data_IF_162759815220
#
_entry.id   IF_162759815220
#
_cell.length_a   1.000
_cell.length_b   1.000
_cell.length_c   1.000
_cell.angle_alpha   90.00
_cell.angle_beta   90.00
_cell.angle_gamma   90.00
#
_symmetry.space_group_name_H-M   'P 1'
#
loop_
_entity.id
_entity.type
_entity.pdbx_description
1 polymer ?
#
# COMPACT_ATOMS: atom_id res chain seq x y z
N UNK A 1 -36.41 18.47 30.57
CA UNK A 1 -35.32 17.59 29.71
C UNK A 1 -34.75 17.95 28.45
N UNK A 2 -34.76 19.02 27.95
CA UNK A 2 -33.96 19.60 26.47
C UNK A 2 -33.37 20.64 26.47
N UNK A 3 -32.94 21.08 27.84
CA UNK A 3 -32.50 22.22 27.98
C UNK A 3 -30.84 22.02 28.46
N UNK A 4 -30.45 21.19 28.98
CA UNK A 4 -29.59 20.46 29.39
C UNK A 4 -28.68 20.46 28.59
N UNK A 5 -28.97 19.48 27.13
CA UNK A 5 -27.97 18.96 26.08
C UNK A 5 -27.19 19.83 25.12
N UNK A 6 -28.43 21.36 25.21
CA UNK A 6 -27.10 22.58 24.59
C UNK A 6 -26.26 23.10 25.39
N UNK A 7 -26.10 22.88 26.72
CA UNK A 7 -24.80 23.47 27.78
C UNK A 7 -24.12 22.64 27.32
N UNK A 8 -23.91 21.37 27.53
CA UNK A 8 -23.02 20.59 27.48
C UNK A 8 -21.98 20.94 26.15
N UNK A 9 -22.48 21.16 24.68
CA UNK A 9 -22.18 21.27 23.30
C UNK A 9 -21.24 22.65 23.54
N UNK A 10 -22.15 23.99 24.30
CA UNK A 10 -21.55 25.34 24.65
C UNK A 10 -20.62 24.77 25.03
N UNK A 11 -20.34 24.05 26.24
CA UNK A 11 -18.85 24.29 27.18
C UNK A 11 -18.12 23.24 26.77
N UNK A 12 -18.27 22.05 25.64
CA UNK A 12 -17.46 21.56 24.59
C UNK A 12 -16.49 22.78 23.79
N UNK A 13 -17.15 23.92 23.17
CA UNK A 13 -16.52 24.66 22.52
C UNK A 13 -15.81 25.59 23.10
N UNK A 14 -16.70 26.42 24.57
CA UNK A 14 -15.93 26.84 25.18
C UNK A 14 -14.20 26.54 25.64
N UNK A 15 -14.38 25.44 26.06
CA UNK A 15 -12.71 24.28 26.32
C UNK A 15 -11.97 24.56 25.58
N UNK A 16 -12.88 24.27 23.84
CA UNK A 16 -11.64 24.18 22.51
C UNK A 16 -11.28 25.64 22.78
N UNK A 17 -12.17 26.68 22.28
CA UNK A 17 -11.62 27.82 22.72
C UNK A 17 -10.94 28.41 23.73
N UNK A 18 -10.98 27.85 24.76
CA UNK A 18 -9.69 28.53 25.95
C UNK A 18 -8.44 27.60 25.36
N UNK A 19 -8.43 26.37 24.50
CA UNK A 19 -7.50 25.53 24.52
C UNK A 19 -6.29 26.52 23.57
N UNK A 20 -7.16 27.22 22.57
CA UNK A 20 -6.54 28.22 21.48
C UNK A 20 -5.80 29.23 22.33
N UNK A 21 -6.54 30.06 23.13
CA UNK A 21 -5.85 30.86 24.16
C UNK A 21 -5.13 30.74 24.94
N UNK A 22 -4.94 29.74 25.63
CA UNK A 22 -3.15 29.10 26.28
C UNK A 22 -2.34 28.24 25.86
N UNK A 23 -2.33 28.12 24.51
CA UNK A 23 -1.19 27.92 23.53
C UNK A 23 -0.27 29.03 23.73
N UNK A 24 -0.53 30.03 24.12
CA UNK A 24 0.74 31.56 23.55
C UNK A 24 1.49 31.75 24.56
N UNK A 25 1.10 30.76 26.17
CA UNK A 25 2.60 31.30 27.14
C UNK A 25 3.02 29.50 27.29
N UNK A 26 3.68 29.06 26.66
CA UNK A 26 4.34 27.88 26.91
C UNK A 26 5.99 28.18 26.11
N UNK A 27 5.93 29.35 25.25
CA UNK A 27 7.36 29.04 24.62
C UNK A 27 8.01 29.90 25.18
N UNK A 28 8.25 30.55 26.68
CA UNK A 28 8.95 31.45 27.08
C UNK A 28 10.03 30.42 28.14
N UNK A 29 10.56 29.44 28.15
CA UNK A 29 11.91 28.54 28.66
C UNK A 29 12.56 27.54 28.01
N UNK A 30 12.50 27.92 26.43
CA UNK A 30 13.79 27.05 25.63
C UNK A 30 15.19 27.85 25.97
N UNK A 31 15.88 27.30 26.53
CA UNK A 31 17.40 27.94 25.86
C UNK A 31 17.50 28.25 24.59
N UNK A 32 17.84 29.42 23.56
CA UNK A 32 18.20 28.84 22.49
C UNK A 32 16.82 29.08 20.93
N UNK A 33 15.70 29.51 21.26
CA UNK A 33 14.52 29.90 20.80
C UNK A 33 14.16 31.07 20.68
N UNK A 34 15.07 31.89 20.10
CA UNK A 34 14.84 33.85 20.09
C UNK A 34 15.36 33.78 18.57
N UNK A 35 15.76 32.48 17.80
CA UNK A 35 16.32 32.92 16.61
C UNK A 35 14.92 32.43 15.62
N UNK A 36 14.34 33.38 14.88
CA UNK A 36 13.17 33.27 13.99
C UNK A 36 13.95 33.32 12.75
N UNK A 37 12.89 32.30 11.67
CA UNK A 37 13.54 32.09 10.53
C UNK A 37 12.33 32.28 9.70
N UNK A 38 12.53 32.64 8.73
CA UNK A 38 10.93 33.06 8.10
C UNK A 38 10.58 31.72 7.43
N UNK A 39 9.18 31.50 7.56
CA UNK A 39 8.55 30.32 6.71
C UNK A 39 8.01 30.59 5.65
N UNK A 40 8.01 30.69 4.22
CA UNK A 40 7.32 30.22 3.32
C UNK A 40 6.56 29.70 2.83
N UNK A 41 5.37 29.54 1.78
CA UNK A 41 4.56 28.94 1.88
C UNK A 41 4.56 28.31 -0.28
N UNK A 42 4.47 28.01 -0.57
CA UNK A 42 4.37 27.57 -2.39
C UNK A 42 4.05 26.03 -2.31
N UNK A 43 2.95 26.27 -3.83
CA UNK A 43 2.59 24.93 -4.69
C UNK A 43 3.65 24.32 -5.38
N UNK A 44 4.08 22.88 -4.77
CA UNK A 44 5.35 21.92 -5.26
C UNK A 44 4.38 20.62 -5.89
N UNK A 45 4.05 20.32 -7.08
CA UNK A 45 3.75 19.32 -7.83
C UNK A 45 2.35 19.10 -7.02
N UNK A 46 1.35 20.08 -7.20
CA UNK A 46 -0.18 19.98 -6.88
C UNK A 46 -0.01 19.94 -5.33
N UNK A 47 1.02 20.41 -4.22
CA UNK A 47 0.83 20.10 -2.93
C UNK A 47 1.25 21.04 -2.30
N UNK A 48 0.70 22.08 -1.20
CA UNK A 48 0.63 23.15 -0.46
C UNK A 48 2.25 22.50 0.60
N UNK A 49 3.08 23.34 0.20
CA UNK A 49 4.79 22.78 0.99
C UNK A 49 4.83 24.39 1.89
N UNK A 50 5.72 24.34 2.77
CA UNK A 50 5.50 25.32 3.65
C UNK A 50 7.07 24.94 4.51
N UNK A 51 8.16 25.91 4.32
CA UNK A 51 9.84 25.49 4.05
C UNK A 51 10.06 27.05 4.67
N UNK A 52 11.35 26.51 5.52
CA UNK A 52 12.05 27.69 6.13
C UNK A 52 13.14 28.24 4.68
N UNK A 53 13.51 29.38 5.37
CA UNK A 53 14.19 30.50 4.15
C UNK A 53 15.93 29.76 4.31
N UNK A 54 15.90 29.01 4.97
CA UNK A 54 17.41 28.47 5.60
C UNK A 54 17.33 26.68 5.14
N UNK A 55 16.17 26.06 4.41
CA UNK A 55 16.00 24.55 4.52
C UNK A 55 16.04 23.92 5.48
N UNK A 56 15.81 24.28 6.41
CA UNK A 56 16.58 23.11 8.07
C UNK A 56 14.48 22.67 8.04
N UNK A 57 13.76 23.29 7.61
CA UNK A 57 12.25 22.98 7.97
C UNK A 57 11.18 22.93 6.72
N UNK A 58 10.90 22.07 6.63
CA UNK A 58 10.01 21.21 5.51
C UNK A 58 8.88 20.78 5.74
N UNK A 59 7.59 21.22 5.19
CA UNK A 59 6.44 20.43 5.99
C UNK A 59 5.20 20.46 4.79
N UNK A 60 4.69 19.76 4.37
CA UNK A 60 3.73 19.57 3.51
C UNK A 60 2.10 18.10 3.99
N UNK A 61 1.40 18.23 3.67
CA UNK A 61 0.14 17.63 3.62
C UNK A 61 -0.56 16.61 2.41
N UNK A 62 -0.23 15.43 2.69
CA UNK A 62 -1.07 14.26 1.78
C UNK A 62 -2.41 13.64 2.02
N UNK A 63 -3.21 14.33 1.35
CA UNK A 63 -4.73 14.30 1.63
C UNK A 63 -4.98 13.06 0.34
N UNK A 64 -5.93 11.89 0.68
CA UNK A 64 -6.49 11.31 -0.60
C UNK A 64 -7.64 10.81 -0.71
N UNK A 65 -8.47 11.21 -1.29
CA UNK A 65 -9.77 10.67 -1.09
C UNK A 65 -9.88 9.86 -2.36
N UNK A 66 -10.40 8.68 -1.71
CA UNK A 66 -10.65 7.17 -3.20
C UNK A 66 -12.31 6.73 -2.46
N UNK A 67 -13.33 7.14 -3.89
CA UNK A 67 -14.38 6.86 -3.66
C UNK A 67 -14.81 5.99 -5.29
N UNK A 68 -15.15 4.44 -4.77
CA UNK A 68 -15.39 3.27 -5.55
C UNK A 68 -16.54 2.72 -5.44
N UNK A 69 -17.33 2.29 -6.82
CA UNK A 69 -18.54 1.70 -6.86
C UNK A 69 -17.53 0.53 -7.76
N UNK A 70 -18.45 -0.38 -7.56
CA UNK A 70 -19.01 -1.91 -8.60
C UNK A 70 -20.29 -2.29 -8.95
N UNK A 71 -19.87 -3.11 -10.41
CA UNK A 71 -21.23 -3.54 -10.67
C UNK A 71 -20.47 -4.91 -10.95
N UNK A 72 -21.05 -6.26 -10.28
CA UNK A 72 -20.83 -7.27 -10.58
C UNK A 72 -22.19 -7.98 -11.37
N UNK A 73 -21.68 -9.04 -12.74
CA UNK A 73 -22.02 -9.69 -13.73
C UNK A 73 -21.90 -11.26 -13.89
N UNK A 74 -22.78 -12.24 -14.46
CA UNK A 74 -22.62 -13.50 -14.89
C UNK A 74 -22.48 -14.51 -13.42
N UNK A 75 -22.21 -14.28 -11.99
CA UNK A 75 -22.15 -14.84 -10.63
C UNK A 75 -23.04 -15.63 -10.56
N UNK A 76 -22.45 -16.74 -9.70
CA UNK A 76 -22.93 -17.61 -8.72
C UNK A 76 -23.39 -17.41 -7.56
N UNK A 77 -22.41 -16.66 -6.80
CA UNK A 77 -22.75 -16.14 -5.59
C UNK A 77 -23.42 -14.98 -5.89
N UNK A 78 -24.10 -14.66 -4.68
CA UNK A 78 -24.91 -13.44 -5.03
C UNK A 78 -24.03 -12.19 -4.04
N UNK A 79 -23.56 -11.50 -5.63
CA UNK A 79 -22.18 -10.32 -5.60
C UNK A 79 -22.56 -8.93 -4.65
N UNK A 80 -22.55 -8.11 -4.27
CA UNK A 80 -23.27 -7.35 -3.72
C UNK A 80 -22.28 -5.95 -4.37
N UNK A 81 -23.50 -5.03 -5.28
CA UNK A 81 -22.98 -4.02 -6.08
C UNK A 81 -23.03 -3.00 -4.72
N UNK A 82 -22.22 -1.57 -5.53
CA UNK A 82 -22.74 -0.31 -4.14
C UNK A 82 -21.24 0.62 -4.71
N UNK A 83 -20.87 1.51 -3.70
CA UNK A 83 -20.27 2.35 -3.41
C UNK A 83 -19.61 2.14 -1.98
N UNK A 84 -18.34 2.51 -1.71
CA UNK A 84 -17.86 2.45 -0.53
C UNK A 84 -16.28 3.66 -0.40
N UNK A 85 -16.23 4.19 0.09
CA UNK A 85 -14.62 5.09 0.09
C UNK A 85 -13.51 4.16 0.44
N UNK A 86 -12.85 4.01 -0.56
CA UNK A 86 -11.45 2.99 -0.62
C UNK A 86 -10.67 3.48 0.31
N UNK A 87 -10.19 5.05 0.28
CA UNK A 87 -9.56 5.36 1.27
C UNK A 87 -9.65 6.94 1.45
N UNK A 88 -9.68 7.19 2.80
CA UNK A 88 -9.82 8.58 2.88
C UNK A 88 -8.32 8.52 3.75
N UNK A 89 -7.37 9.11 3.43
CA UNK A 89 -5.86 9.41 4.00
C UNK A 89 -5.84 10.54 4.29
N UNK A 90 -5.23 11.23 5.46
CA UNK A 90 -4.49 12.21 5.67
C UNK A 90 -3.28 11.79 6.50
N UNK A 91 -2.29 12.50 5.81
CA UNK A 91 -0.85 12.34 6.01
C UNK A 91 -0.07 13.77 6.32
N UNK A 92 0.77 13.56 7.45
CA UNK A 92 1.74 14.81 7.83
C UNK A 92 3.05 14.13 7.61
N UNK A 93 3.95 15.28 6.76
CA UNK A 93 5.33 14.99 6.28
C UNK A 93 6.32 16.16 6.52
N UNK A 94 7.58 15.81 6.99
CA UNK A 94 8.58 16.72 7.65
C UNK A 94 9.63 16.22 6.97
N UNK A 95 10.55 17.42 7.11
CA UNK A 95 12.20 17.38 6.63
C UNK A 95 12.37 18.29 7.98
N UNK A 96 13.32 17.80 8.81
CA UNK A 96 13.99 18.48 9.74
C UNK A 96 15.43 18.93 10.11
N UNK A 97 16.12 19.66 9.59
CA UNK A 97 17.36 19.80 10.18
C UNK A 97 18.01 19.03 8.32
N UNK A 98 17.09 19.25 7.36
CA UNK A 98 17.63 18.77 6.21
C UNK A 98 17.87 17.14 5.71
N UNK A 99 18.26 16.54 7.03
CA UNK A 99 18.43 15.12 7.15
C UNK A 99 17.78 14.20 7.59
N UNK A 100 16.86 14.52 8.84
CA UNK A 100 15.71 13.54 9.21
C UNK A 100 14.43 13.96 8.51
N UNK A 101 13.50 12.89 7.84
CA UNK A 101 12.23 12.71 7.39
C UNK A 101 11.47 12.21 8.63
N UNK A 102 10.21 12.62 8.67
CA UNK A 102 9.52 11.68 9.43
C UNK A 102 7.72 11.95 8.59
N UNK A 103 6.95 11.12 8.81
CA UNK A 103 5.71 10.66 7.90
C UNK A 103 4.60 10.00 9.37
N UNK A 104 3.59 10.71 9.34
CA UNK A 104 2.50 10.33 10.12
C UNK A 104 1.15 10.32 9.33
N UNK A 105 0.61 8.96 8.62
CA UNK A 105 -0.06 8.80 7.50
C UNK A 105 -1.25 8.14 8.14
N UNK A 106 -2.76 8.02 8.13
CA UNK A 106 -3.61 7.74 8.76
C UNK A 106 -4.74 7.33 8.07
N UNK A 107 -5.22 6.07 7.82
CA UNK A 107 -6.62 5.69 6.90
C UNK A 107 -8.35 5.80 7.87
N UNK A 108 -8.72 6.68 7.27
CA UNK A 108 -10.45 6.71 8.04
C UNK A 108 -11.47 5.92 7.02
N UNK A 109 -10.84 5.16 5.80
CA UNK A 109 -11.46 4.42 5.31
C UNK A 109 -11.35 2.99 4.89
N UNK A 110 -10.79 2.42 5.62
CA UNK A 110 -10.70 1.13 6.28
C UNK A 110 -11.79 0.24 6.75
N UNK A 111 -12.91 0.33 5.99
CA UNK A 111 -14.55 -0.40 6.83
C UNK A 111 -14.04 -1.73 6.36
N UNK A 112 -13.73 -2.61 7.66
CA UNK A 112 -13.74 -3.69 7.59
C UNK A 112 -14.87 -4.48 8.29
N UNK A 113 -15.20 -3.95 9.54
CA UNK A 113 -16.43 -4.39 10.59
C UNK A 113 -17.30 -2.99 10.36
N UNK A 114 -18.10 -3.58 11.56
CA UNK A 114 -19.58 -2.53 12.18
C UNK A 114 -19.27 -1.89 12.97
N UNK A 115 -17.70 -1.58 13.23
CA UNK A 115 -16.65 -0.25 13.98
C UNK A 115 -16.10 0.35 12.60
N UNK A 116 -16.89 1.83 13.18
CA UNK A 116 -15.63 2.48 12.06
C UNK A 116 -13.93 1.94 12.99
N UNK A 117 -13.18 1.64 11.64
CA UNK A 117 -11.54 1.58 12.57
C UNK A 117 -10.60 2.51 11.60
N UNK A 118 -9.91 3.29 12.29
CA UNK A 118 -8.66 4.00 11.63
C UNK A 118 -7.18 3.30 11.38
N UNK A 119 -6.97 3.10 10.20
CA UNK A 119 -5.33 2.23 9.96
C UNK A 119 -4.70 3.29 10.11
N UNK A 120 -3.74 2.50 10.52
CA UNK A 120 -2.03 3.42 11.22
C UNK A 120 -1.27 3.07 9.61
N UNK A 121 -1.38 4.05 8.62
CA UNK A 121 -0.48 3.85 7.05
C UNK A 121 0.78 3.98 7.62
N UNK A 122 1.71 4.86 7.07
CA UNK A 122 3.03 5.37 7.69
C UNK A 122 3.09 6.17 8.96
N UNK A 123 3.96 5.68 9.90
CA UNK A 123 4.37 6.53 11.04
C UNK A 123 5.97 5.58 10.92
N UNK A 124 6.75 6.60 10.20
CA UNK A 124 8.17 6.53 10.55
C UNK A 124 8.95 7.63 10.83
N UNK A 125 9.92 7.88 11.26
CA UNK A 125 11.07 8.10 11.07
C UNK A 125 12.39 8.06 10.24
N UNK A 126 13.00 8.51 8.94
CA UNK A 126 14.07 8.40 8.61
C UNK A 126 15.32 9.28 8.98
N UNK A 127 16.64 8.67 9.06
CA UNK A 127 17.38 9.61 8.57
C UNK A 127 18.43 9.64 7.26
N UNK A 128 18.53 10.06 6.49
CA UNK A 128 19.40 10.34 5.20
C UNK A 128 20.83 10.40 5.83
N UNK A 129 21.89 9.63 5.33
CA UNK A 129 22.86 9.81 5.81
C UNK A 129 23.75 11.52 4.92
N UNK A 130 24.42 12.33 4.90
CA UNK A 130 24.72 13.35 4.19
C UNK A 130 25.65 12.95 3.19
N UNK A 131 25.55 12.90 2.02
CA UNK A 131 26.85 12.56 1.37
C UNK A 131 27.08 11.36 0.51
N UNK A 132 25.97 10.00 1.74
CA UNK A 132 26.31 8.84 1.23
C UNK A 132 25.54 7.68 0.99
N UNK A 133 23.86 8.32 -0.08
CA UNK A 133 22.90 8.12 -0.50
C UNK A 133 23.07 6.97 0.31
N UNK A 134 23.13 6.92 1.14
CA UNK A 134 22.16 5.88 2.45
C UNK A 134 21.09 6.29 3.59
N UNK A 135 20.26 5.60 3.91
CA UNK A 135 19.19 6.19 4.63
C UNK A 135 18.77 4.88 5.87
N UNK A 136 18.38 5.31 7.47
CA UNK A 136 18.20 4.16 8.34
C UNK A 136 16.74 5.11 8.72
N UNK A 137 15.53 4.01 8.38
CA UNK A 137 14.06 4.10 8.85
C UNK A 137 13.83 3.37 10.21
N UNK A 138 13.03 3.81 11.06
CA UNK A 138 12.27 3.31 11.87
C UNK A 138 10.89 3.76 12.15
N UNK A 139 10.09 2.62 12.73
CA UNK A 139 8.77 2.88 12.88
C UNK A 139 7.79 1.90 11.34
N UNK A 140 6.77 2.37 11.53
CA UNK A 140 5.56 1.62 10.74
C UNK A 140 5.67 1.62 9.13
N UNK A 141 5.78 0.86 8.88
CA UNK A 141 6.02 1.27 7.22
C UNK A 141 5.83 -0.22 6.51
N UNK A 142 6.08 -0.23 4.97
CA UNK A 142 5.85 -1.59 4.13
C UNK A 142 7.31 -2.18 4.40
N UNK A 143 6.71 -3.34 4.22
CA UNK A 143 7.80 -4.51 3.83
C UNK A 143 8.97 -3.90 2.52
N UNK A 144 9.77 -4.33 2.66
CA UNK A 144 10.35 -4.08 1.17
C UNK A 144 10.33 -5.22 0.66
N UNK A 145 9.26 -5.33 -0.21
CA UNK A 145 8.54 -6.37 -0.95
C UNK A 145 7.64 -6.23 -1.97
N UNK A 146 7.72 -6.30 -3.26
CA UNK A 146 7.08 -5.99 -4.65
C UNK A 146 7.21 -4.80 -4.90
N UNK A 147 7.33 -4.30 -5.94
CA UNK A 147 7.05 -3.35 -6.94
C UNK A 147 5.56 -2.07 -6.28
N UNK A 148 4.65 -3.01 -6.98
CA UNK A 148 3.46 -2.70 -6.89
C UNK A 148 2.58 -2.35 -5.71
N UNK A 149 3.35 -3.38 -4.58
CA UNK A 149 2.85 -2.83 -3.36
C UNK A 149 3.94 -1.56 -2.48
N UNK A 150 4.87 -1.68 -2.55
CA UNK A 150 5.62 -0.33 -2.44
C UNK A 150 4.94 0.72 -3.28
N UNK A 151 4.71 0.81 -4.23
CA UNK A 151 4.60 2.18 -5.13
C UNK A 151 3.14 2.95 -4.15
N UNK A 152 2.98 4.00 -4.15
CA UNK A 152 1.74 4.90 -3.44
C UNK A 152 0.54 4.40 -4.30
N UNK A 153 -0.25 3.79 -3.56
CA UNK A 153 -1.36 3.67 -4.08
C UNK A 153 -2.57 4.97 -4.90
N UNK A 154 -1.50 6.15 -4.60
CA UNK A 154 -2.19 7.21 -5.84
C UNK A 154 -2.20 6.56 -6.78
N UNK A 155 -0.77 6.35 -7.21
CA UNK A 155 -0.24 6.23 -9.15
C UNK A 155 -0.81 4.76 -9.49
N UNK A 156 -1.58 4.39 -8.56
CA UNK A 156 -2.24 2.60 -9.34
C UNK A 156 -2.75 2.73 -10.55
N UNK A 157 -2.34 1.93 -11.44
CA UNK A 157 -2.39 1.86 -12.92
C UNK A 157 -4.19 1.80 -12.86
N UNK A 158 -4.59 0.88 -12.11
CA UNK A 158 -6.00 0.21 -11.70
C UNK A 158 -6.18 0.38 -10.57
N UNK A 159 -7.47 0.24 -10.42
CA UNK A 159 -8.37 0.66 -9.03
C UNK A 159 -7.79 -0.26 -8.01
N UNK A 160 -7.89 -1.13 -7.96
CA UNK A 160 -6.86 -2.13 -7.28
C UNK A 160 -5.56 -2.98 -7.34
N UNK A 161 -4.71 -3.92 -6.48
CA UNK A 161 -3.06 -4.17 -6.34
C UNK A 161 -3.98 -5.32 -7.47
N UNK A 162 -3.09 -6.15 -7.98
CA UNK A 162 -3.13 -7.70 -8.52
C UNK A 162 -3.06 -8.56 -7.22
N UNK A 163 -4.38 -9.10 -7.42
CA UNK A 163 -4.22 -10.17 -6.09
C UNK A 163 -2.98 -11.01 -5.71
N UNK A 164 -2.36 -10.97 -6.35
CA UNK A 164 -0.92 -11.88 -6.04
C UNK A 164 -0.47 -10.54 -4.94
N UNK A 165 -0.47 -9.54 -5.13
CA UNK A 165 0.39 -8.51 -4.81
C UNK A 165 -0.57 -8.01 -3.30
N UNK A 166 -1.58 -8.84 -3.27
CA UNK A 166 -2.28 -8.50 -1.83
C UNK A 166 -1.99 -9.79 -1.33
N UNK A 167 -1.70 -10.81 -1.69
CA UNK A 167 -1.79 -12.51 -0.98
C UNK A 167 -0.64 -12.46 -0.09
N UNK A 168 0.73 -11.67 -0.82
CA UNK A 168 2.77 -12.35 -0.78
C UNK A 168 3.05 -11.41 0.19
N UNK A 169 2.81 -10.23 -0.17
CA UNK A 169 3.26 -9.21 0.45
C UNK A 169 2.86 -8.59 1.73
N UNK A 170 3.45 -8.42 2.84
CA UNK A 170 2.82 -8.51 3.92
C UNK A 170 2.99 -6.84 4.26
N UNK A 171 1.63 -6.65 4.59
CA UNK A 171 0.79 -5.67 5.48
C UNK A 171 1.99 -3.95 5.41
N UNK A 172 2.07 -3.11 6.71
CA UNK A 172 2.69 -2.93 7.02
C UNK A 172 3.37 -3.33 8.47
N UNK A 173 4.28 -3.02 8.86
CA UNK A 173 5.24 -3.47 9.86
C UNK A 173 5.48 -2.58 10.83
N UNK A 174 5.98 -2.38 12.45
CA UNK A 174 6.59 -1.88 12.81
C UNK A 174 8.28 -2.48 13.09
N UNK A 175 8.91 -1.83 12.14
CA UNK A 175 10.43 -2.28 12.61
C UNK A 175 11.91 -1.18 11.75
N UNK A 176 12.72 -1.68 11.69
CA UNK A 176 13.59 -0.68 11.05
C UNK A 176 14.42 -1.11 9.80
N UNK A 177 14.54 -0.01 9.18
CA UNK A 177 15.28 -0.74 7.65
C UNK A 177 16.43 0.30 7.53
N UNK A 178 17.62 -0.18 6.48
CA UNK A 178 18.65 -0.14 5.81
C UNK A 178 18.40 0.33 4.55
N UNK A 179 18.89 1.46 3.82
CA UNK A 179 18.58 1.38 2.46
C UNK A 179 20.26 2.35 1.84
N UNK A 180 20.33 1.51 0.82
CA UNK A 180 21.66 1.93 0.18
C UNK A 180 21.54 2.81 -1.21
N UNK A 181 21.51 3.69 -2.39
CA UNK A 181 21.52 3.71 -3.23
C UNK A 181 22.33 4.60 -4.59
N UNK A 182 22.36 4.16 -5.62
CA UNK A 182 23.24 5.20 -6.57
C UNK A 182 22.43 5.20 -7.94
N UNK A 183 22.85 5.91 -9.12
CA UNK A 183 21.65 6.28 -10.24
C UNK A 183 21.40 5.08 -10.78
N UNK A 184 22.20 4.16 -10.83
CA UNK A 184 21.39 2.71 -11.26
C UNK A 184 21.23 1.70 -10.55
N UNK A 185 21.30 1.67 -9.28
CA UNK A 185 20.44 0.47 -8.26
C UNK A 185 20.18 1.19 -6.74
N UNK A 186 19.84 0.14 -6.10
CA UNK A 186 19.14 0.15 -4.93
C UNK A 186 19.25 -0.92 -4.14
N UNK A 187 19.61 -1.19 -2.66
CA UNK A 187 19.49 -2.28 -2.03
C UNK A 187 18.90 -1.87 -0.56
N UNK A 188 17.65 -2.22 0.02
CA UNK A 188 17.10 -2.10 0.55
C UNK A 188 17.06 -3.48 2.19
N UNK A 189 17.19 -3.27 2.87
CA UNK A 189 17.24 -4.13 4.09
C UNK A 189 16.51 -3.88 4.90
N UNK A 190 15.50 -4.65 5.56
CA UNK A 190 14.47 -4.34 6.77
C UNK A 190 14.32 -6.00 7.99
N UNK A 191 14.53 -5.73 9.32
CA UNK A 191 13.71 -6.62 9.88
C UNK A 191 12.48 -5.64 10.43
N UNK A 192 11.49 -6.69 10.59
CA UNK A 192 10.10 -5.77 10.51
C UNK A 192 9.25 -6.87 11.80
N UNK A 193 8.76 -6.39 12.70
CA UNK A 193 8.21 -7.17 13.93
C UNK A 193 6.79 -7.30 13.41
N UNK A 194 5.70 -7.03 14.04
CA UNK A 194 3.97 -7.28 14.22
C UNK A 194 3.60 -6.00 13.64
N UNK A 195 2.32 -5.87 12.80
CA UNK A 195 1.70 -4.94 12.83
C UNK A 195 0.89 -4.13 14.03
N UNK A 196 0.74 -2.93 14.19
CA UNK A 196 -0.08 -2.18 15.55
C UNK A 196 -1.37 -3.01 15.76
N UNK A 197 -1.39 -2.74 17.25
CA UNK A 197 -2.88 -2.95 17.56
C UNK A 197 -3.39 -4.81 17.17
N UNK A 198 -1.88 -5.92 16.53
CA UNK A 198 -2.53 -7.00 16.82
C UNK A 198 -1.76 -7.89 17.69
N UNK A 199 -0.48 -6.82 18.97
CA UNK A 199 -0.05 -7.57 19.77
C UNK A 199 -1.11 -7.99 20.52
N UNK A 200 -0.87 -9.45 21.11
CA UNK A 200 -1.07 -9.95 22.19
C UNK A 200 -0.39 -10.28 22.96
N UNK A 201 0.16 -9.58 24.46
CA UNK A 201 1.07 -9.65 25.35
C UNK A 201 0.36 -10.87 26.39
N UNK A 202 0.20 -11.75 26.25
CA UNK A 202 0.07 -13.26 27.69
C UNK A 202 0.84 -13.52 27.74
N UNK A 203 2.00 -12.66 28.34
CA UNK A 203 3.79 -13.40 29.06
C UNK A 203 4.06 -14.32 28.80
N UNK A 204 3.36 -15.32 27.53
CA UNK A 204 4.07 -16.71 26.85
C UNK A 204 4.81 -16.89 26.06
N UNK A 205 5.10 -15.69 25.16
CA UNK A 205 5.72 -15.92 23.79
C UNK A 205 6.68 -14.47 23.47
N UNK A 206 7.48 -14.71 22.95
CA UNK A 206 8.31 -13.39 22.32
C UNK A 206 7.25 -12.62 21.07
N UNK A 207 8.18 -11.36 21.02
CA UNK A 207 7.88 -10.75 19.32
C UNK A 207 8.24 -11.53 18.10
N UNK A 208 7.44 -12.21 16.72
CA UNK A 208 8.10 -12.51 16.01
C UNK A 208 8.29 -11.82 14.81
N UNK A 209 9.66 -11.77 14.47
CA UNK A 209 10.21 -10.87 13.25
C UNK A 209 10.36 -11.79 11.97
N UNK A 210 10.24 -10.85 10.86
CA UNK A 210 10.78 -10.84 9.87
C UNK A 210 11.93 -10.39 9.30
N UNK A 211 12.90 -11.08 8.65
CA UNK A 211 13.89 -10.34 7.20
C UNK A 211 13.57 -10.16 6.22
N UNK A 212 14.02 -8.99 5.98
CA UNK A 212 13.90 -8.84 4.47
C UNK A 212 14.17 -8.48 3.58
N UNK A 213 14.32 -8.76 2.52
CA UNK A 213 15.88 -8.20 1.41
C UNK A 213 15.48 -7.43 -0.06
N UNK A 214 15.45 -6.59 -0.23
CA UNK A 214 15.08 -6.05 -1.78
C UNK A 214 16.02 -5.50 -2.37
N UNK A 215 16.64 -5.87 -3.87
CA UNK A 215 17.64 -5.48 -4.58
C UNK A 215 17.30 -4.90 -6.12
N UNK A 216 17.19 -3.86 -6.86
CA UNK A 216 17.08 -4.02 -7.93
C UNK A 216 18.23 -3.05 -8.79
N UNK A 217 18.57 -3.21 -10.03
CA UNK A 217 18.98 -2.27 -10.75
C UNK A 217 18.06 -1.54 -11.87
N UNK A 218 18.77 -0.89 -12.24
CA UNK A 218 17.99 0.39 -12.93
C UNK A 218 19.27 0.65 -14.33
N UNK A 219 19.61 -0.09 -15.36
CA UNK A 219 20.94 -0.11 -16.21
C UNK A 219 20.29 1.36 -17.21
N UNK A 220 19.38 1.16 -17.55
CA UNK A 220 18.64 2.39 -18.31
C UNK A 220 17.44 3.29 -17.53
N UNK A 221 18.40 4.62 -16.91
CA UNK A 221 17.31 5.06 -15.96
C UNK A 221 17.55 6.92 -16.54
N UNK A 222 16.72 7.03 -17.16
CA UNK A 222 16.49 8.20 -18.01
C UNK A 222 15.15 8.53 -17.91
N UNK A 223 14.41 10.43 -17.97
CA UNK A 223 13.77 10.77 -17.79
C UNK A 223 12.70 9.88 -19.39
N UNK A 224 11.34 9.61 -18.84
CA UNK A 224 11.01 8.80 -20.09
C UNK A 224 11.33 7.12 -20.87
N UNK A 225 12.44 6.84 -20.57
CA UNK A 225 13.21 5.66 -20.36
C UNK A 225 14.04 4.87 -19.84
N UNK A 226 13.12 4.23 -19.00
CA UNK A 226 13.94 3.13 -17.96
C UNK A 226 13.45 1.79 -17.95
N UNK A 227 14.82 1.21 -17.36
CA UNK A 227 13.95 -0.31 -17.59
C UNK A 227 14.53 -0.72 -15.61
N UNK A 228 14.01 -1.31 -15.32
CA UNK A 228 14.00 -1.82 -13.94
C UNK A 228 14.24 -3.39 -13.94
N UNK A 229 14.76 -3.73 -12.94
CA UNK A 229 15.20 -4.86 -12.17
C UNK A 229 15.12 -5.35 -11.03
N UNK A 230 14.23 -5.85 -10.09
CA UNK A 230 14.46 -6.19 -8.85
C UNK A 230 13.82 -7.80 -8.54
N UNK A 231 14.52 -8.10 -7.16
CA UNK A 231 14.85 -9.53 -6.61
C UNK A 231 14.47 -9.24 -5.30
N UNK A 232 13.54 -9.94 -4.38
CA UNK A 232 12.82 -9.71 -3.29
C UNK A 232 13.03 -10.70 -2.69
N UNK A 233 13.17 -10.79 -1.19
CA UNK A 233 13.38 -12.17 -0.24
C UNK A 233 13.41 -12.20 1.26
N UNK A 234 12.15 -12.66 2.08
CA UNK A 234 12.13 -12.52 3.18
C UNK A 234 12.16 -13.51 3.94
N UNK A 235 12.45 -13.53 4.92
CA UNK A 235 11.79 -15.21 6.34
C UNK A 235 11.35 -14.33 7.21
N UNK A 236 9.88 -15.17 7.62
CA UNK A 236 9.20 -15.20 8.92
C UNK A 236 8.72 -16.78 9.71
N UNK A 237 8.83 -16.50 10.91
CA UNK A 237 8.30 -17.19 11.57
C UNK A 237 6.82 -16.34 11.89
N UNK A 238 5.55 -17.31 11.85
CA UNK A 238 4.20 -17.19 12.05
C UNK A 238 3.74 -16.45 13.38
N UNK A 239 3.07 -15.05 13.03
CA UNK A 239 2.69 -14.15 14.24
C UNK A 239 1.55 -14.79 14.89
N UNK A 240 1.70 -14.36 16.52
CA UNK A 240 1.12 -14.96 17.75
C UNK A 240 -0.35 -13.62 17.42
N UNK A 241 -1.76 -14.20 17.24
CA UNK A 241 -2.65 -13.59 16.72
C UNK A 241 -3.78 -13.67 17.73
N UNK A 242 -4.84 -13.21 18.08
CA UNK A 242 -5.91 -13.38 18.76
C UNK A 242 -6.77 -14.53 18.17
N UNK A 243 -6.85 -14.59 16.66
CA UNK A 243 -7.78 -14.97 15.69
C UNK A 243 -7.40 -16.52 15.46
N UNK A 244 -5.73 -16.92 15.75
CA UNK A 244 -5.48 -18.11 14.80
C UNK A 244 -5.01 -19.00 16.24
N UNK A 245 -4.90 -19.98 16.15
CA UNK A 245 -4.09 -20.73 16.69
C UNK A 245 -2.47 -20.81 16.62
N UNK A 246 -1.93 -21.06 17.52
CA UNK A 246 -0.42 -20.94 17.76
C UNK A 246 0.15 -21.69 16.46
N UNK A 247 1.14 -21.31 15.58
CA UNK A 247 1.89 -21.47 14.78
C UNK A 247 0.78 -21.67 13.02
N UNK A 248 0.10 -21.19 13.62
CA UNK A 248 -0.89 -20.93 11.82
C UNK A 248 -1.05 -19.69 11.06
N UNK A 249 -0.88 -19.31 9.82
CA UNK A 249 -1.23 -18.59 9.54
C UNK A 249 -2.75 -18.61 7.82
N UNK A 250 -2.75 -17.58 7.66
CA UNK A 250 -4.03 -18.12 6.10
C UNK A 250 -2.98 -16.56 5.40
N UNK A 251 -3.38 -17.09 4.30
CA UNK A 251 -3.05 -16.51 2.88
C UNK A 251 -4.25 -16.04 2.01
N UNK A 252 -4.82 -14.85 2.11
CA UNK A 252 -5.94 -14.69 1.03
C UNK A 252 -5.70 -13.61 0.37
N UNK A 253 -6.90 -13.51 -0.34
CA UNK A 253 -6.71 -12.49 -1.46
C UNK A 253 -8.28 -12.39 -2.09
N UNK A 254 -8.10 -11.18 -2.33
CA UNK A 254 -9.80 -10.54 -3.03
C UNK A 254 -9.34 -11.23 -4.96
N UNK A 255 -10.35 -10.93 -5.53
CA UNK A 255 -10.37 -10.80 -7.53
C UNK A 255 -10.15 -9.33 -7.48
N UNK A 256 -9.32 -8.43 -6.76
CA UNK A 256 -9.47 -7.24 -7.57
C UNK A 256 -10.29 -6.33 -6.85
N UNK A 257 -11.26 -6.74 -6.23
CA UNK A 257 -11.95 -5.45 -5.92
C UNK A 257 -12.38 -5.58 -4.45
N UNK A 258 -12.85 -4.27 -4.00
CA UNK A 258 -13.03 -4.17 -2.60
C UNK A 258 -14.52 -3.99 -1.94
N UNK A 259 -15.26 -3.66 -3.07
CA UNK A 259 -16.88 -3.02 -3.06
C UNK A 259 -17.62 -4.64 -3.26
N UNK A 260 -17.55 -6.10 -3.07
CA UNK A 260 -17.55 -7.32 -3.20
C UNK A 260 -16.29 -7.60 -2.44
N UNK A 261 -16.62 -7.52 -0.55
CA UNK A 261 -15.45 -7.90 0.11
C UNK A 261 -14.91 -9.04 -0.07
N UNK A 262 -15.85 -10.26 0.43
CA UNK A 262 -15.72 -11.05 0.35
C UNK A 262 -14.27 -11.92 -0.87
N UNK A 263 -12.90 -12.34 0.23
CA UNK A 263 -11.91 -13.08 -0.29
C UNK A 263 -12.33 -14.38 -0.59
N UNK A 264 -12.52 -14.55 -2.27
CA UNK A 264 -12.84 -15.59 -2.67
C UNK A 264 -11.18 -16.72 -2.83
N UNK A 265 -10.47 -16.12 -2.65
CA UNK A 265 -9.01 -16.41 -2.77
C UNK A 265 -8.85 -16.66 -1.11
N UNK A 266 -8.73 -18.22 -0.27
CA UNK A 266 -8.35 -18.28 0.85
C UNK A 266 -8.33 -19.91 1.00
N UNK A 267 -6.63 -19.61 1.88
CA UNK A 267 -5.98 -21.20 2.37
C UNK A 267 -6.99 -22.16 3.32
N UNK A 268 -7.84 -21.06 4.42
CA UNK A 268 -8.17 -21.31 5.33
C UNK A 268 -6.87 -21.27 6.50
N UNK A 269 -6.78 -22.18 7.67
CA UNK A 269 -6.07 -22.20 8.47
C UNK A 269 -4.85 -23.28 7.93
N UNK A 270 -3.57 -22.52 7.71
CA UNK A 270 -2.61 -23.85 7.60
C UNK A 270 -1.74 -24.17 8.99
N UNK A 271 -1.82 -25.07 9.34
CA UNK A 271 -1.41 -25.26 11.03
C UNK A 271 0.08 -25.32 10.96
N UNK A 272 0.56 -25.24 12.08
CA UNK A 272 1.75 -25.77 12.45
C UNK A 272 3.16 -25.77 11.57
N UNK A 273 2.91 -24.32 11.61
CA UNK A 273 4.09 -23.60 10.13
C UNK A 273 5.03 -23.24 11.77
N UNK A 274 6.82 -23.49 10.90
CA UNK A 274 7.60 -23.83 11.91
C UNK A 274 7.99 -21.99 11.10
N UNK A 275 7.92 -22.06 9.61
CA UNK A 275 8.89 -21.01 8.89
C UNK A 275 8.00 -20.35 7.57
N UNK A 276 8.45 -19.11 7.15
CA UNK A 276 8.24 -18.91 5.34
C UNK A 276 8.87 -18.58 4.94
N UNK A 277 9.54 -19.00 3.69
CA UNK A 277 9.73 -17.87 2.86
C UNK A 277 8.98 -17.32 1.86
N UNK A 278 9.32 -15.97 1.64
CA UNK A 278 8.92 -15.30 0.30
C UNK A 278 9.78 -14.70 -0.79
N UNK A 279 9.68 -15.15 -1.46
CA UNK A 279 10.18 -14.65 -2.79
C UNK A 279 9.89 -13.90 -4.10
N UNK A 280 10.34 -13.35 -4.56
CA UNK A 280 9.88 -11.85 -5.84
C UNK A 280 10.91 -11.56 -6.88
N UNK A 281 10.33 -11.66 -8.06
CA UNK A 281 11.12 -10.93 -8.98
C UNK A 281 10.30 -9.92 -9.80
N UNK A 282 11.11 -8.42 -9.80
CA UNK A 282 9.97 -7.24 -10.27
C UNK A 282 10.69 -6.94 -11.80
N UNK A 283 10.10 -6.74 -12.80
CA UNK A 283 10.42 -6.11 -14.05
C UNK A 283 9.37 -4.89 -13.97
N UNK A 284 10.77 -3.97 -14.52
CA UNK A 284 9.53 -2.47 -15.13
C UNK A 284 10.41 -1.95 -16.17
N UNK A 285 9.67 -1.40 -17.68
CA UNK A 285 9.94 -0.47 -18.65
C UNK A 285 9.51 1.05 -19.15
N UNK A 286 9.78 1.86 -19.09
CA UNK A 286 8.73 2.65 -19.56
C UNK A 286 10.03 3.21 -20.65
N UNK A 287 8.92 3.77 -21.89
CA UNK A 287 9.74 3.99 -23.03
C UNK A 287 8.89 5.17 -23.60
N UNK A 288 8.99 6.42 -23.13
CA UNK A 288 7.76 7.21 -23.66
C UNK A 288 6.46 7.65 -22.45
N UNK A 289 5.57 7.20 -23.61
CA UNK A 289 4.10 7.02 -23.00
C UNK A 289 3.91 5.60 -22.60
N UNK A 290 4.40 4.34 -23.16
CA UNK A 290 4.27 3.44 -23.12
C UNK A 290 5.13 2.42 -21.72
N UNK A 291 4.32 2.13 -20.51
CA UNK A 291 4.62 1.87 -19.68
C UNK A 291 4.26 -0.04 -18.84
N UNK A 292 5.16 -1.22 -18.74
CA UNK A 292 4.79 -1.99 -18.80
C UNK A 292 5.66 -2.98 -17.14
N UNK A 293 4.77 -3.12 -16.04
CA UNK A 293 5.27 -3.87 -15.28
C UNK A 293 4.67 -5.37 -15.02
N UNK A 294 6.04 -5.89 -14.28
CA UNK A 294 5.64 -7.34 -13.91
C UNK A 294 5.75 -8.01 -12.95
N UNK A 295 5.44 -8.43 -11.66
CA UNK A 295 6.03 -9.30 -11.40
C UNK A 295 5.57 -10.56 -11.06
N UNK A 296 6.39 -11.62 -10.00
CA UNK A 296 6.64 -12.87 -10.22
C UNK A 296 6.56 -13.80 -8.72
N UNK A 297 5.57 -13.61 -7.87
CA UNK A 297 6.36 -14.26 -6.47
C UNK A 297 5.21 -15.49 -5.91
N UNK A 298 6.44 -15.86 -4.90
CA UNK A 298 5.54 -17.09 -4.40
C UNK A 298 6.26 -17.34 -2.89
N UNK A 299 5.86 -18.20 -2.34
CA UNK A 299 5.73 -18.19 -0.45
C UNK A 299 5.73 -20.02 -0.38
N UNK A 300 6.56 -20.47 0.36
CA UNK A 300 7.29 -21.70 0.45
C UNK A 300 7.15 -21.57 1.97
N UNK A 301 5.85 -22.65 2.49
CA UNK A 301 5.97 -22.58 3.94
C UNK A 301 5.88 -23.97 4.46
N UNK A 302 7.10 -23.79 5.39
CA UNK A 302 7.71 -25.00 6.28
C UNK A 302 7.04 -25.56 7.49
N UNK A 303 6.43 -26.62 7.65
CA UNK A 303 5.25 -26.66 9.01
C UNK A 303 6.25 -28.30 9.69
N UNK A 304 6.07 -27.56 10.99
CA UNK A 304 6.35 -29.15 12.15
C UNK A 304 6.16 -30.35 11.67
N UNK A 305 6.37 -31.34 12.28
CA UNK A 305 5.59 -32.61 12.94
C UNK A 305 5.72 -33.18 11.18
N UNK A 306 6.89 -32.94 10.25
CA UNK A 306 6.88 -33.64 8.93
C UNK A 306 5.72 -33.70 7.95
N UNK A 307 5.12 -32.64 8.17
CA UNK A 307 3.76 -31.98 7.67
C UNK A 307 4.27 -31.64 6.22
N UNK A 308 3.72 -31.89 5.19
CA UNK A 308 4.37 -31.60 3.64
C UNK A 308 4.64 -30.01 3.23
N UNK A 309 5.38 -29.75 3.37
CA UNK A 309 5.69 -28.18 2.78
C UNK A 309 4.94 -27.64 2.04
N UNK A 310 3.75 -26.09 2.36
CA UNK A 310 2.88 -25.78 1.23
C UNK A 310 3.84 -24.68 0.52
N UNK A 311 3.66 -24.69 -1.03
CA UNK A 311 3.90 -23.47 -1.73
C UNK A 311 2.31 -23.22 -2.59
N UNK A 312 2.85 -21.79 -2.35
CA UNK A 312 1.58 -21.16 -2.96
C UNK A 312 2.50 -19.66 -4.02
N UNK A 313 2.20 -19.44 -5.08
CA UNK A 313 2.65 -18.78 -6.35
C UNK A 313 1.84 -18.14 -7.34
N UNK A 314 1.79 -16.74 -7.82
CA UNK A 314 0.89 -16.28 -8.81
C UNK A 314 1.97 -14.95 -9.31
N UNK A 315 1.53 -14.19 -10.54
CA UNK A 315 2.17 -13.12 -11.10
C UNK A 315 1.12 -12.63 -11.36
N UNK A 316 1.57 -11.41 -12.00
CA UNK A 316 1.02 -10.55 -12.99
C UNK A 316 2.08 -9.21 -14.19
N UNK A 317 1.06 -9.31 -15.32
CA UNK A 317 1.58 -8.66 -16.11
C UNK A 317 0.73 -7.79 -16.47
N UNK A 318 1.22 -6.24 -16.32
CA UNK A 318 0.40 -4.95 -16.44
C UNK A 318 1.58 -4.15 -17.66
N UNK A 319 0.39 -3.47 -18.63
CA UNK A 319 0.61 -3.07 -19.62
C UNK A 319 -0.27 -1.72 -19.68
N UNK A 320 0.50 -0.41 -19.68
CA UNK A 320 -0.45 0.85 -20.35
C UNK A 320 0.37 1.99 -21.30
N UNK A 321 -0.50 2.94 -21.96
CA UNK A 321 -0.36 3.50 -22.52
C UNK A 321 -0.82 4.83 -22.55
N UNK A 322 -0.53 5.85 -22.39
CA UNK A 322 -0.60 7.42 -22.34
C UNK A 322 -1.15 7.78 -23.86
N UNK A 323 -2.37 7.83 -24.12
CA UNK A 323 -2.56 8.54 -25.48
C UNK A 323 -2.56 9.54 -25.57
N UNK A 324 -2.44 10.72 -24.58
CA UNK A 324 -2.14 11.70 -24.91
C UNK A 324 -0.40 11.94 -25.04
N UNK A 325 0.49 11.23 -24.68
CA UNK A 325 1.37 11.26 -24.76
C UNK A 325 2.52 12.00 -23.41
N UNK A 326 1.85 11.98 -22.41
CA UNK A 326 2.97 11.92 -21.32
C UNK A 326 3.54 10.82 -20.88
N UNK A 327 4.72 11.28 -20.42
CA UNK A 327 5.81 10.03 -19.75
C UNK A 327 5.36 9.88 -18.16
N UNK A 328 6.14 8.76 -17.37
CA UNK A 328 5.97 8.46 -16.20
C UNK A 328 7.24 8.84 -15.75
N UNK A 329 7.34 8.89 -14.50
CA UNK A 329 8.55 9.23 -13.67
C UNK A 329 9.31 7.88 -12.97
N UNK A 330 10.57 7.87 -12.52
CA UNK A 330 11.27 6.58 -11.64
C UNK A 330 12.33 6.80 -10.73
N UNK A 331 11.95 6.43 -9.91
CA UNK A 331 13.03 6.91 -8.76
C UNK A 331 13.69 5.37 -8.33
N UNK A 332 15.10 5.44 -8.90
CA UNK A 332 15.57 4.16 -8.70
C UNK A 332 16.22 4.24 -7.21
N UNK A 333 16.06 5.39 -6.11
CA UNK A 333 16.34 5.06 -4.90
C UNK A 333 15.21 4.54 -4.41
N UNK A 334 14.10 4.52 -4.60
CA UNK A 334 13.39 3.73 -4.36
C UNK A 334 12.53 2.41 -4.79
N UNK A 335 13.31 2.21 -5.89
CA UNK A 335 12.71 1.09 -6.79
C UNK A 335 11.44 1.29 -7.18
N UNK A 336 11.31 2.35 -7.21
CA UNK A 336 9.14 2.73 -7.41
C UNK A 336 9.03 3.70 -8.44
N UNK A 337 7.30 3.23 -9.13
CA UNK A 337 7.57 4.57 -10.13
C UNK A 337 6.90 5.40 -9.29
N UNK A 338 7.01 6.70 -10.31
CA UNK A 338 6.22 7.61 -9.94
C UNK A 338 5.05 8.33 -10.79
N UNK A 339 4.99 9.42 -10.52
CA UNK A 339 2.87 10.13 -11.17
C UNK A 339 4.13 10.00 -12.60
N UNK A 340 2.39 10.09 -13.47
CA UNK A 340 2.35 10.28 -14.84
C UNK A 340 3.04 12.62 -14.74
N UNK A 341 4.02 12.76 -15.50
CA UNK A 341 3.80 14.09 -15.63
C UNK A 341 2.51 15.13 -15.92
N UNK A 342 2.51 16.44 -15.72
CA UNK A 342 1.64 17.32 -15.98
C UNK A 342 0.97 17.01 -17.00
N UNK A 343 -0.36 16.82 -17.12
CA UNK A 343 -1.51 16.75 -18.35
C UNK A 343 -0.41 17.79 -19.50
N UNK A 344 -0.42 17.39 -20.65
CA UNK A 344 0.30 18.40 -21.74
C UNK A 344 -0.31 18.69 -22.55
N UNK A 345 -2.04 18.75 -22.49
CA UNK A 345 -3.20 18.97 -23.03
C UNK A 345 -4.70 19.85 -22.14
N UNK A 346 -4.63 20.81 -22.13
CA UNK A 346 -5.49 21.40 -21.22
C UNK A 346 -6.88 20.87 -20.72
N UNK A 347 -6.83 19.71 -21.50
CA UNK A 347 -8.08 18.90 -21.14
C UNK A 347 -8.19 17.85 -20.25
N UNK A 348 -6.58 17.53 -19.90
CA UNK A 348 -5.89 16.44 -19.05
C UNK A 348 -5.35 15.77 -19.82
N UNK A 349 -4.89 14.57 -19.26
CA UNK A 349 -4.48 13.05 -20.03
C UNK A 349 -5.19 11.91 -20.08
N UNK A 350 -5.24 10.91 -20.85
CA UNK A 350 -5.60 9.51 -21.15
C UNK A 350 -5.06 8.43 -21.14
N UNK A 351 -5.14 7.53 -20.17
CA UNK A 351 -4.24 6.22 -20.71
C UNK A 351 -5.42 4.74 -20.45
N UNK A 352 -4.90 4.20 -21.42
CA UNK A 352 -5.57 2.98 -20.91
C UNK A 352 -4.35 1.89 -20.72
N UNK A 353 -5.06 0.79 -20.19
CA UNK A 353 -4.52 0.00 -19.25
C UNK A 353 -4.72 -1.53 -19.48
N UNK A 354 -4.23 -2.63 -19.48
CA UNK A 354 -4.46 -4.22 -19.07
C UNK A 354 -3.40 -4.96 -18.45
N UNK A 355 -4.10 -5.77 -17.72
CA UNK A 355 -3.29 -6.39 -16.49
C UNK A 355 -3.64 -7.90 -16.48
N UNK A 356 -3.33 -9.12 -16.69
CA UNK A 356 -3.28 -10.24 -16.48
C UNK A 356 -2.65 -10.77 -15.52
N UNK A 357 -3.71 -11.05 -14.21
CA UNK A 357 -3.25 -11.56 -12.85
C UNK A 357 -3.31 -13.26 -12.69
N UNK A 358 -2.58 -13.61 -12.63
CA UNK A 358 -2.41 -15.43 -12.06
C UNK A 358 -2.28 -15.27 -10.20
N UNK A 359 -2.94 -16.18 -9.73
CA UNK A 359 -3.21 -16.09 -8.27
C UNK A 359 -3.21 -17.73 -7.97
N UNK A 360 -2.54 -18.98 -7.52
CA UNK A 360 -2.26 -20.01 -7.46
C UNK A 360 -2.26 -20.30 -5.63
N UNK A 361 -3.46 -19.94 -5.01
CA UNK A 361 -3.28 -20.32 -3.16
C UNK A 361 -3.24 -22.39 -3.03
N UNK A 362 -3.43 -22.74 -4.05
CA UNK A 362 -3.69 -23.90 -3.77
C UNK A 362 -2.59 -24.83 -4.04
N UNK A 363 -2.09 -25.75 -2.59
CA UNK A 363 -1.29 -27.14 -2.67
C UNK A 363 -2.05 -28.04 -2.38
N UNK A 364 -2.77 -28.49 -2.93
CA UNK A 364 -3.07 -30.05 -2.88
C UNK A 364 -2.44 -31.40 -2.06
N UNK A 365 -1.23 -31.60 -2.47
CA UNK A 365 -0.08 -32.55 -1.97
C UNK A 365 -0.02 -32.05 -0.31
N UNK A 366 -0.04 -30.89 0.37
CA UNK A 366 0.24 -30.29 1.39
C UNK A 366 -1.13 -30.08 2.06
N UNK A 367 -2.50 -30.64 1.00
CA UNK A 367 -3.48 -30.53 2.29
C UNK A 367 -4.01 -29.16 1.85
N UNK A 368 -3.41 -28.09 1.17
CA UNK A 368 -4.07 -26.59 1.19
C UNK A 368 -4.79 -26.34 -0.23
N UNK A 369 -6.35 -25.89 0.15
CA UNK A 369 -7.13 -25.75 -0.79
C UNK A 369 -7.64 -24.24 -1.05
N UNK A 370 -6.41 -23.48 -1.20
CA UNK A 370 -6.63 -22.08 -1.45
C UNK A 370 -7.86 -20.89 -2.15
N UNK A 371 -7.79 -21.91 -3.38
CA UNK A 371 -8.25 -21.26 -4.25
C UNK A 371 -6.98 -20.61 -5.55
N UNK A 372 -7.46 -20.85 -7.07
CA UNK A 372 -7.10 -20.62 -7.96
C UNK A 372 -7.75 -19.35 -8.85
N UNK A 373 -7.07 -18.45 -8.81
CA UNK A 373 -7.72 -17.30 -10.19
C UNK A 373 -6.94 -16.81 -11.18
N UNK A 374 -7.58 -16.76 -12.35
CA UNK A 374 -7.22 -16.30 -13.36
C UNK A 374 -7.65 -14.93 -14.27
N UNK A 375 -7.25 -13.74 -14.00
CA UNK A 375 -8.01 -12.71 -14.23
C UNK A 375 -7.41 -11.78 -15.12
N UNK A 376 -8.20 -11.56 -16.16
CA UNK A 376 -7.81 -9.65 -17.30
C UNK A 376 -9.25 -9.04 -16.62
N UNK A 377 -7.81 -7.62 -16.61
CA UNK A 377 -8.59 -6.61 -16.58
C UNK A 377 -8.33 -5.78 -17.69
N UNK A 378 -9.25 -4.80 -18.26
CA UNK A 378 -8.95 -3.86 -19.17
C UNK A 378 -8.89 -2.08 -18.21
N UNK A 379 -8.73 -1.22 -18.19
CA UNK A 379 -8.59 0.39 -17.35
C UNK A 379 -8.91 1.50 -18.82
N UNK A 380 -9.69 2.35 -17.98
CA UNK A 380 -9.18 3.82 -18.80
C UNK A 380 -9.01 4.35 -18.03
N UNK A 381 -7.87 5.47 -17.65
CA UNK A 381 -7.53 6.66 -16.49
C UNK A 381 -7.61 7.85 -17.71
N UNK A 382 -8.17 8.72 -16.75
CA UNK A 382 -8.44 9.93 -17.01
C UNK A 382 -7.95 10.93 -15.86
N UNK A 383 -6.76 12.03 -16.20
CA UNK A 383 -6.30 12.67 -15.28
C UNK A 383 -6.58 14.33 -16.02
N UNK A 384 -7.34 14.53 -15.66
CA UNK A 384 -7.62 15.99 -15.55
C UNK A 384 -6.98 17.26 -15.46
N UNK A 385 -5.81 16.98 -14.21
CA UNK A 385 -4.79 17.73 -14.00
C UNK A 385 -4.04 16.61 -12.61
N UNK A 386 -2.74 17.52 -12.00
CA UNK A 386 -1.88 15.98 -11.49
C UNK A 386 -2.42 15.91 -10.32
N UNK A 387 -3.59 16.32 -9.80
CA UNK A 387 -4.51 16.12 -8.32
C UNK A 387 -6.03 15.62 -8.64
N UNK A 388 -6.48 15.14 -9.86
CA UNK A 388 -7.39 14.73 -9.89
C UNK A 388 -7.84 13.43 -10.78
N UNK A 389 -7.94 12.31 -10.40
CA UNK A 389 -8.05 11.10 -11.33
C UNK A 389 -9.55 10.19 -11.66
N UNK A 390 -9.85 9.82 -12.27
CA UNK A 390 -11.27 8.98 -12.93
C UNK A 390 -10.95 7.72 -13.45
N UNK A 391 -11.08 7.00 -13.03
CA UNK A 391 -10.51 5.30 -13.68
C UNK A 391 -12.33 4.47 -13.47
N UNK A 392 -11.88 3.57 -14.78
CA UNK A 392 -13.21 2.68 -15.06
C UNK A 392 -12.31 1.53 -15.55
N UNK A 393 -12.53 0.39 -14.45
CA UNK A 393 -12.01 -0.90 -15.00
C UNK A 393 -13.34 -1.78 -15.66
N UNK A 394 -12.66 -2.56 -16.42
CA UNK A 394 -13.55 -4.11 -16.80
C UNK A 394 -12.91 -5.24 -16.23
N UNK A 395 -13.46 -5.91 -15.94
CA UNK A 395 -12.38 -7.37 -15.25
C UNK A 395 -13.17 -8.66 -15.90
N UNK A 396 -12.66 -9.84 -16.00
CA UNK A 396 -12.89 -10.80 -16.83
C UNK A 396 -12.11 -12.13 -15.00
N UNK A 397 -13.12 -12.50 -14.42
CA UNK A 397 -12.27 -13.40 -13.49
C UNK A 397 -12.69 -14.95 -13.28
N UNK A 398 -11.57 -15.76 -13.82
CA UNK A 398 -12.10 -17.83 -13.70
C UNK A 398 -11.17 -18.05 -12.21
N UNK A 399 -12.20 -18.90 -11.80
CA UNK A 399 -12.02 -19.36 -10.74
C UNK A 399 -11.86 -20.56 -10.54
N UNK A 400 -11.52 -21.63 -9.95
CA UNK A 400 -11.99 -23.15 -9.31
C UNK A 400 -12.16 -23.23 -8.77
N UNK A 401 -12.92 -24.65 -8.30
CA UNK A 401 -13.58 -25.45 -7.62
C UNK A 401 -13.08 -25.38 -6.35
N UNK A 402 -11.89 -24.28 -6.03
CA UNK A 402 -11.47 -24.37 -4.22
C UNK A 402 -11.37 -22.86 -4.04
N UNK A 403 -11.92 -21.83 -4.73
CA UNK A 403 -12.20 -20.51 -4.04
C UNK A 403 -13.25 -20.16 -3.79
N UNK A 404 -13.44 -20.75 -2.32
CA UNK A 404 -15.01 -20.89 -1.54
C UNK A 404 -14.82 -19.96 -0.61
N UNK A 405 -13.99 -19.29 -0.21
CA UNK A 405 -13.43 -18.67 1.23
C UNK A 405 -13.93 -19.62 2.00
N UNK A 406 -13.13 -20.07 2.52
CA UNK A 406 -13.20 -21.41 3.22
C UNK A 406 -14.48 -21.99 2.97
N UNK A 407 -15.41 -22.19 2.29
CA UNK A 407 -16.41 -23.18 1.98
C UNK A 407 -17.80 -22.14 2.44
N UNK A 408 -17.44 -20.82 2.30
CA UNK A 408 -18.60 -20.11 2.38
C UNK A 408 -18.84 -19.49 1.21
N UNK A 409 -18.47 -19.62 -0.10
CA UNK A 409 -18.89 -19.73 -1.23
C UNK A 409 -18.65 -20.47 -2.21
N UNK A 410 -19.34 -20.57 -2.75
CA UNK A 410 -19.48 -21.85 -4.20
C UNK A 410 -18.42 -21.33 -5.25
N UNK A 411 -17.53 -22.25 -5.47
CA UNK A 411 -16.26 -22.56 -5.92
C UNK A 411 -16.70 -22.83 -7.40
N UNK A 412 -16.09 -22.64 -8.66
CA UNK A 412 -15.92 -21.93 -10.03
C UNK A 412 -17.02 -20.81 -10.06
N UNK A 413 -16.87 -20.02 -9.59
CA UNK A 413 -18.14 -18.65 -9.12
C UNK A 413 -17.04 -17.96 -10.48
N UNK A 414 -17.30 -18.31 -11.86
CA UNK A 414 -16.40 -17.19 -13.47
C UNK A 414 -17.54 -16.23 -12.84
N UNK A 415 -16.35 -15.17 -13.02
CA UNK A 415 -17.38 -13.60 -13.03
C UNK A 415 -16.99 -12.73 -13.52
N UNK A 416 -17.95 -11.33 -14.51
CA UNK A 416 -16.98 -9.98 -14.68
C UNK A 416 -17.98 -8.88 -13.91
N UNK A 417 -16.64 -7.96 -13.67
CA UNK A 417 -17.10 -6.98 -13.07
C UNK A 417 -16.81 -5.15 -13.84
N UNK A 418 -17.37 -4.41 -13.17
CA UNK A 418 -16.91 -2.91 -13.79
C UNK A 418 -17.11 -2.39 -12.86
N UNK A 419 -15.80 -1.38 -12.81
CA UNK A 419 -15.53 -0.68 -11.45
C UNK A 419 -15.43 0.43 -11.67
N UNK A 420 -15.59 1.55 -11.17
CA UNK A 420 -15.43 3.30 -11.42
C UNK A 420 -14.53 3.41 -10.01
N UNK A 421 -13.51 4.55 -10.76
CA UNK A 421 -13.21 5.52 -9.19
C UNK A 421 -13.20 6.89 -9.22
N UNK A 422 -13.45 7.83 -8.49
CA UNK A 422 -13.15 9.01 -8.18
C UNK A 422 -12.14 9.52 -6.93
N UNK A 423 -10.86 9.89 -7.84
CA UNK A 423 -9.57 10.04 -6.75
C UNK A 423 -9.51 11.59 -6.91
N UNK A 424 -9.47 12.33 -5.54
CA UNK A 424 -8.66 13.94 -5.48
C UNK A 424 -7.62 13.37 -4.67
N UNK A 425 -6.11 14.01 -4.76
CA UNK A 425 -4.75 13.95 -4.06
C UNK A 425 -4.36 15.59 -3.64
N UNK A 426 -4.45 15.64 -2.49
CA UNK A 426 -4.38 16.87 -2.12
C UNK A 426 -3.76 17.15 -1.59
#
# INVERSE_FOLDING_TARGET
MKSIKYAVILCQFAVLLLISSTLYAQDAKIPGGDSKVPLGAEVKNGKLVFESEDGDFRWWFDSRIQMDGAMYFENKNAMSNGFHFRRLTFAMKAVLHRDWEAEVDIDFAEQVDTKPQTELRDMWIKYNVPNVNMSFMVGHFKEPFGMERLNSSRLLTFLERSSISSALPMGRRIGASVRYWSDWYQMTGAIMGHEPATRIDKGQRDETMSTNLRASIAPLNKFGHNFHFGLAGSYKIPDVTSELRANTIEISARTESYVFNPKFLHTGDIPEVNYYTRYGTELMYINGPFYIQSEVMGTTIKRFKNLPTANLRGGYIMTAFVLTGENRYYYVDEGEVGPIEKPKRKWGALEVAARYTITNLNDLKAGVKGGHANQYMFGVNYYPNSNIKFQLNYSIVNLDEFATRKGNLKGDDDHSFLQIRFQASL
#
